data_IF_938855484071
#
_entry.id   IF_938855484071
#
_cell.length_a   1.000
_cell.length_b   1.000
_cell.length_c   1.000
_cell.angle_alpha   90.00
_cell.angle_beta   90.00
_cell.angle_gamma   90.00
#
_symmetry.space_group_name_H-M   'P 1'
#
loop_
_entity.id
_entity.type
_entity.pdbx_description
1 polymer ?
#
# COMPACT_ATOMS: atom_id res chain seq x y z
N UNK A 1 -14.58 -7.34 -26.45
CA UNK A 1 -13.19 -8.29 -25.29
C UNK A 1 -14.34 -7.62 -24.41
N UNK A 2 -14.48 -8.33 -23.72
CA UNK A 2 -15.28 -7.83 -22.02
C UNK A 2 -14.12 -7.30 -21.30
N UNK A 3 -14.18 -5.67 -21.32
CA UNK A 3 -13.29 -4.78 -20.59
C UNK A 3 -13.74 -4.95 -19.08
N UNK A 4 -14.48 -5.54 -19.04
CA UNK A 4 -15.28 -5.68 -17.35
C UNK A 4 -14.65 -6.95 -16.55
N UNK A 5 -13.84 -7.38 -16.96
CA UNK A 5 -13.48 -8.39 -16.13
C UNK A 5 -12.95 -8.18 -14.81
N UNK A 6 -13.24 -9.00 -13.97
CA UNK A 6 -12.60 -8.64 -12.96
C UNK A 6 -11.76 -9.31 -11.97
N UNK A 7 -11.01 -8.34 -11.40
CA UNK A 7 -9.62 -9.12 -10.90
C UNK A 7 -10.12 -10.19 -9.75
N UNK A 8 -9.10 -11.66 -9.92
CA UNK A 8 -8.77 -12.10 -9.19
C UNK A 8 -7.93 -12.62 -8.53
N UNK A 9 -8.33 -12.55 -7.07
CA UNK A 9 -7.09 -12.65 -6.00
C UNK A 9 -6.04 -14.10 -6.38
N UNK A 10 -4.30 -13.48 -6.20
CA UNK A 10 -4.19 -14.92 -6.60
C UNK A 10 -3.98 -16.13 -5.76
N UNK A 11 -4.12 -17.14 -5.76
CA UNK A 11 -4.33 -18.44 -5.12
C UNK A 11 -2.90 -18.44 -4.01
N UNK A 12 -2.97 -19.49 -2.72
CA UNK A 12 -2.22 -19.74 -2.27
C UNK A 12 -0.44 -19.84 -2.45
N UNK A 13 -0.90 -20.61 -3.87
CA UNK A 13 0.73 -21.48 -4.64
C UNK A 13 1.05 -20.53 -5.81
N UNK A 14 0.36 -19.48 -6.01
CA UNK A 14 0.74 -18.30 -6.74
C UNK A 14 1.59 -17.42 -6.25
N UNK A 15 0.99 -16.63 -4.93
CA UNK A 15 1.37 -16.43 -4.13
C UNK A 15 2.47 -16.61 -3.43
N UNK A 16 3.40 -17.88 -3.08
CA UNK A 16 4.42 -18.46 -2.65
C UNK A 16 5.08 -18.56 -4.27
N UNK A 17 4.65 -18.70 -5.17
CA UNK A 17 5.74 -18.64 -6.29
C UNK A 17 5.86 -17.31 -6.56
N UNK A 18 5.19 -16.37 -6.75
CA UNK A 18 5.38 -15.16 -6.84
C UNK A 18 6.91 -14.38 -5.63
N UNK A 19 6.45 -14.55 -4.08
CA UNK A 19 7.74 -14.23 -3.09
C UNK A 19 8.95 -14.97 -3.86
N UNK A 20 8.85 -16.05 -4.09
CA UNK A 20 10.14 -16.76 -3.97
C UNK A 20 11.10 -16.47 -5.43
N UNK A 21 10.22 -16.27 -6.36
CA UNK A 21 10.78 -16.39 -7.93
C UNK A 21 10.82 -15.00 -8.61
N UNK A 22 10.00 -14.24 -8.28
CA UNK A 22 9.33 -13.21 -8.79
C UNK A 22 9.78 -11.52 -8.47
N UNK A 23 9.28 -11.90 -6.42
CA UNK A 23 9.37 -10.57 -5.82
C UNK A 23 10.82 -10.31 -5.28
N UNK A 24 11.32 -9.11 -5.62
CA UNK A 24 12.58 -8.57 -4.97
C UNK A 24 12.35 -7.58 -4.27
N UNK A 25 13.22 -7.76 -2.65
CA UNK A 25 13.60 -6.25 -2.04
C UNK A 25 13.61 -5.30 -2.46
N UNK A 26 14.07 -4.51 -3.58
CA UNK A 26 14.71 -3.71 -4.24
C UNK A 26 13.39 -3.22 -4.66
N UNK A 27 12.21 -3.61 -5.09
CA UNK A 27 10.96 -3.04 -5.15
C UNK A 27 10.50 -2.61 -4.29
N UNK A 28 10.91 -2.35 -3.14
CA UNK A 28 9.93 -1.84 -1.32
C UNK A 28 10.89 -0.54 -1.48
N UNK A 29 9.84 0.53 -1.57
CA UNK A 29 10.20 1.92 -1.84
C UNK A 29 11.16 2.32 -0.60
N UNK A 30 12.29 3.42 -0.82
CA UNK A 30 13.26 3.82 0.34
C UNK A 30 12.45 4.90 1.45
N UNK A 31 11.59 5.28 1.39
CA UNK A 31 10.47 5.55 2.45
C UNK A 31 9.88 4.65 3.68
N UNK A 32 10.18 3.05 2.93
CA UNK A 32 9.78 2.11 3.80
C UNK A 32 11.01 1.13 4.46
N UNK A 33 12.21 1.39 2.95
CA UNK A 33 13.77 0.48 3.83
C UNK A 33 13.87 1.38 4.81
N UNK A 34 13.71 2.84 4.73
CA UNK A 34 14.98 3.86 5.64
C UNK A 34 14.05 4.07 7.19
N UNK A 35 12.73 3.20 7.24
CA UNK A 35 12.26 3.32 8.25
C UNK A 35 11.70 2.03 8.90
N UNK A 36 12.01 1.09 8.63
CA UNK A 36 11.36 -0.22 8.70
C UNK A 36 11.44 -0.51 10.19
N UNK A 37 12.14 -0.09 11.27
CA UNK A 37 12.09 -0.14 12.44
C UNK A 37 11.41 0.94 12.99
N UNK A 38 10.95 1.79 12.71
CA UNK A 38 9.99 3.09 13.34
C UNK A 38 8.24 2.13 12.86
N UNK A 39 8.20 1.81 11.80
CA UNK A 39 6.83 1.45 11.63
C UNK A 39 6.29 0.17 11.92
N UNK A 40 5.08 0.10 12.61
CA UNK A 40 4.25 -1.42 12.80
C UNK A 40 3.95 -1.86 11.31
N UNK A 41 4.03 -2.95 11.18
CA UNK A 41 3.68 -4.03 9.89
C UNK A 41 2.23 -4.72 10.42
N UNK A 42 1.39 -4.89 9.57
CA UNK A 42 0.34 -6.04 9.50
C UNK A 42 0.73 -6.78 8.11
N UNK A 43 -0.10 -8.30 8.61
CA UNK A 43 -0.34 -9.19 7.89
C UNK A 43 -1.29 -9.73 7.06
N UNK A 44 -1.83 -9.77 5.98
CA UNK A 44 -3.45 -10.41 5.74
C UNK A 44 -2.51 -11.96 5.07
N UNK A 45 -3.02 -12.89 5.51
CA UNK A 45 -2.78 -14.72 5.65
C UNK A 45 -4.17 -14.85 4.71
N UNK A 46 -4.81 -14.54 4.23
CA UNK A 46 -6.19 -15.12 4.01
C UNK A 46 -7.18 -14.61 3.45
N UNK A 47 -6.86 -12.92 3.43
CA UNK A 47 -7.54 -12.07 2.47
C UNK A 47 -8.86 -11.73 3.05
N UNK A 48 -8.69 -11.81 4.26
CA UNK A 48 -10.24 -10.93 5.06
C UNK A 48 -9.27 -9.72 5.96
N UNK A 49 -8.92 -9.15 5.56
CA UNK A 49 -8.12 -7.78 6.21
C UNK A 49 -6.60 -8.19 7.10
N UNK A 50 -5.68 -7.36 7.93
CA UNK A 50 -4.81 -7.62 8.18
C UNK A 50 -4.88 -8.43 10.01
N UNK A 51 -4.75 -10.02 9.52
CA UNK A 51 -4.99 -10.78 10.57
C UNK A 51 -3.64 -11.58 11.48
N UNK A 52 -2.17 -10.80 11.60
CA UNK A 52 -1.35 -10.66 11.76
C UNK A 52 -0.48 -9.53 12.29
N UNK A 53 -0.57 -8.92 12.87
CA UNK A 53 -0.78 -7.42 13.86
C UNK A 53 0.68 -7.00 14.59
N UNK A 54 0.82 -6.06 14.35
CA UNK A 54 2.08 -5.62 15.58
C UNK A 54 3.30 -5.61 15.34
N UNK A 55 3.71 -5.94 13.99
CA UNK A 55 5.32 -6.63 13.50
C UNK A 55 5.61 -5.21 13.51
N UNK A 56 7.36 -5.79 13.52
CA UNK A 56 8.38 -5.17 13.98
C UNK A 56 9.63 -5.51 13.35
N UNK A 57 10.56 -5.01 11.95
CA UNK A 57 11.43 -5.95 11.62
C UNK A 57 12.79 -4.41 12.12
N UNK A 58 13.54 -5.53 12.68
CA UNK A 58 14.97 -4.88 12.33
C UNK A 58 16.03 -4.18 11.81
N UNK A 59 15.37 -5.30 10.77
CA UNK A 59 15.74 -4.94 8.92
C UNK A 59 15.05 -5.24 8.05
N UNK A 60 15.72 -4.62 6.33
CA UNK A 60 14.73 -6.00 5.54
C UNK A 60 14.99 -6.72 5.15
N UNK A 61 16.50 -6.98 5.61
CA UNK A 61 16.59 -8.40 5.61
C UNK A 61 15.85 -9.38 6.21
N UNK A 62 15.75 -8.75 7.59
CA UNK A 62 14.12 -9.69 8.38
C UNK A 62 13.07 -9.89 7.59
N UNK A 63 12.30 -8.18 7.11
CA UNK A 63 11.15 -8.55 6.44
C UNK A 63 11.20 -9.38 5.14
N UNK A 64 12.28 -9.25 4.16
CA UNK A 64 11.89 -10.46 3.32
C UNK A 64 12.47 -11.45 3.45
N UNK A 65 13.09 -12.13 4.49
CA UNK A 65 13.08 -13.35 4.83
C UNK A 65 11.35 -13.67 5.74
N UNK A 66 10.71 -12.98 6.27
CA UNK A 66 9.34 -12.73 6.30
C UNK A 66 8.46 -13.19 5.41
N UNK A 67 8.67 -12.20 4.71
CA UNK A 67 7.80 -12.05 3.33
C UNK A 67 7.77 -13.09 2.94
N UNK A 68 8.77 -13.75 2.03
CA UNK A 68 9.44 -15.33 1.69
C UNK A 68 8.43 -16.43 2.30
N UNK A 69 8.67 -16.04 3.41
CA UNK A 69 8.62 -17.33 4.09
C UNK A 69 6.88 -17.76 4.58
N UNK A 70 6.58 -16.73 4.65
CA UNK A 70 4.94 -16.48 5.11
C UNK A 70 3.53 -16.43 3.66
N UNK A 71 4.51 -15.59 2.47
CA UNK A 71 3.48 -15.31 1.11
C UNK A 71 2.39 -14.52 1.72
N UNK A 72 2.23 -13.69 2.27
CA UNK A 72 1.04 -13.05 2.61
C UNK A 72 0.08 -12.66 1.62
N UNK A 73 -1.25 -12.44 1.58
CA UNK A 73 -2.17 -12.05 0.73
C UNK A 73 -2.00 -10.32 0.98
N UNK A 74 -1.85 -10.03 1.59
CA UNK A 74 -1.48 -8.44 1.77
C UNK A 74 -0.17 -8.05 2.92
N UNK A 75 0.15 -7.57 2.42
CA UNK A 75 1.20 -6.66 3.59
C UNK A 75 1.37 -4.96 3.80
N UNK A 76 1.23 -4.24 5.09
CA UNK A 76 0.62 -3.49 5.30
C UNK A 76 2.11 -2.53 6.43
N UNK A 77 2.23 -1.58 5.91
CA UNK A 77 2.94 -1.01 7.05
C UNK A 77 2.16 0.51 7.35
N UNK A 78 2.13 0.47 8.98
CA UNK A 78 1.54 1.91 9.12
C UNK A 78 2.12 3.02 8.63
N UNK A 79 1.31 4.02 8.62
CA UNK A 79 1.65 5.42 7.61
C UNK A 79 2.32 6.55 9.09
N UNK A 80 1.77 6.19 10.50
CA UNK A 80 2.93 6.85 11.37
C UNK A 80 4.01 6.28 11.68
N UNK A 81 5.00 6.89 12.40
CA UNK A 81 6.10 6.16 12.75
C UNK A 81 6.15 6.63 14.28
N UNK A 82 6.66 5.08 14.91
CA UNK A 82 6.74 5.33 16.73
C UNK A 82 8.18 4.84 17.36
N UNK A 83 8.50 5.18 18.24
CA UNK A 83 10.10 4.59 18.95
C UNK A 83 9.25 3.28 19.34
N UNK A 84 8.05 2.80 19.52
CA UNK A 84 7.79 1.39 20.31
C UNK A 84 6.74 1.10 19.13
N UNK A 85 6.79 0.67 17.84
CA UNK A 85 6.19 0.43 16.88
C UNK A 85 5.41 -1.00 17.00
N UNK A 86 5.53 -1.95 17.99
CA UNK A 86 4.98 -3.19 18.51
C UNK A 86 3.93 -3.00 19.38
N UNK A 87 3.98 -1.67 19.74
CA UNK A 87 3.01 -1.05 21.07
C UNK A 87 2.18 0.02 20.29
N UNK A 88 2.37 0.91 19.42
CA UNK A 88 2.27 2.00 18.99
C UNK A 88 2.40 2.98 19.64
N UNK A 89 3.41 3.06 20.72
CA UNK A 89 3.53 4.07 21.45
C UNK A 89 4.84 4.78 21.03
N UNK A 90 4.76 6.25 21.43
CA UNK A 90 5.88 7.28 21.20
C UNK A 90 5.79 7.68 19.77
N UNK A 91 4.46 8.12 19.19
CA UNK A 91 4.38 9.11 18.40
C UNK A 91 5.59 10.34 17.67
N UNK A 92 5.84 9.31 16.87
CA UNK A 92 7.01 10.77 15.86
C UNK A 92 6.62 11.37 14.94
N UNK A 93 6.26 10.88 14.21
CA UNK A 93 5.17 11.87 12.98
C UNK A 93 4.01 10.86 11.98
N UNK A 94 3.73 11.39 11.15
CA UNK A 94 2.94 10.25 10.19
C UNK A 94 3.08 11.13 8.62
N UNK A 95 3.16 10.08 7.68
CA UNK A 95 2.72 10.47 6.42
C UNK A 95 1.16 11.07 6.20
N UNK A 96 0.94 11.73 5.74
CA UNK A 96 -0.15 12.03 4.61
C UNK A 96 -0.61 11.19 3.97
N UNK A 97 -1.55 10.73 4.01
CA UNK A 97 -2.12 9.50 2.93
C UNK A 97 -3.87 9.82 2.81
N UNK A 98 -3.77 9.66 0.90
CA UNK A 98 -5.22 9.44 0.64
C UNK A 98 -5.06 8.67 0.10
N UNK A 99 -6.24 7.44 0.34
CA UNK A 99 -6.82 6.18 -0.38
C UNK A 99 -8.15 6.22 -1.30
N UNK A 100 -8.01 5.97 -2.30
CA UNK A 100 -8.52 5.75 -3.49
C UNK A 100 -9.16 4.17 -3.74
N UNK A 101 -10.19 3.78 -3.08
CA UNK A 101 -10.66 2.20 -3.17
C UNK A 101 -11.44 2.46 -4.84
N UNK A 102 -11.19 1.97 -5.69
CA UNK A 102 -11.88 2.15 -7.16
C UNK A 102 -13.41 1.44 -7.00
N UNK A 103 -13.26 0.25 -5.74
CA UNK A 103 -15.09 -0.06 -5.56
C UNK A 103 -15.94 1.18 -4.79
N UNK A 104 -15.45 2.28 -3.90
CA UNK A 104 -15.74 3.07 -3.66
C UNK A 104 -15.78 4.63 -3.96
N UNK A 105 -15.46 4.24 -5.57
CA UNK A 105 -15.97 5.90 -6.51
C UNK A 105 -17.52 5.74 -6.20
N UNK A 106 -17.67 7.00 -6.00
CA UNK A 106 -19.59 7.42 -5.79
C UNK A 106 -19.97 7.11 -7.26
N UNK A 107 -19.36 7.45 -8.30
CA UNK A 107 -20.11 7.75 -10.14
C UNK A 107 -18.83 6.64 -10.82
N UNK A 108 -19.18 5.56 -10.74
CA UNK A 108 -18.23 4.45 -11.68
C UNK A 108 -19.31 4.79 -12.84
N UNK A 109 -17.35 4.65 -14.01
CA UNK A 109 -17.99 4.16 -15.57
C UNK A 109 -18.40 3.15 -16.01
N UNK A 110 -18.19 1.99 -15.23
CA UNK A 110 -18.39 0.29 -15.26
C UNK A 110 -19.80 -0.34 -14.49
N UNK A 111 -20.02 -1.17 -14.85
CA UNK A 111 -21.18 -1.99 -14.15
C UNK A 111 -20.42 -2.51 -13.50
N UNK A 112 -19.30 -3.29 -13.32
CA UNK A 112 -18.99 -4.24 -12.33
C UNK A 112 -19.21 -4.17 -10.89
N UNK A 113 -19.64 -5.61 -10.20
CA UNK A 113 -19.73 -5.75 -9.12
C UNK A 113 -18.82 -5.26 -8.28
N UNK A 114 -17.41 -5.59 -8.64
CA UNK A 114 -16.60 -5.67 -7.81
C UNK A 114 -15.08 -4.39 -8.26
N UNK A 115 -14.21 -4.94 -8.55
CA UNK A 115 -12.74 -4.46 -9.36
C UNK A 115 -12.43 -4.95 -10.62
N UNK A 116 -12.93 -3.84 -11.23
CA UNK A 116 -12.17 -4.15 -12.83
C UNK A 116 -11.09 -3.41 -12.84
N UNK A 117 -10.56 -3.11 -14.56
CA UNK A 117 -9.57 -2.55 -15.49
C UNK A 117 -9.72 -1.25 -15.07
N UNK A 118 -11.54 -0.77 -15.73
CA UNK A 118 -12.01 0.53 -16.05
C UNK A 118 -11.90 1.24 -14.80
N UNK A 119 -12.26 0.61 -13.32
CA UNK A 119 -12.75 0.96 -12.56
C UNK A 119 -11.08 1.68 -11.61
N UNK A 120 -10.10 0.88 -12.17
CA UNK A 120 -8.78 0.97 -11.06
C UNK A 120 -8.33 2.45 -12.60
N UNK A 121 -8.32 2.00 -13.47
CA UNK A 121 -8.26 3.70 -14.49
C UNK A 121 -8.62 4.71 -13.70
N UNK A 122 -10.21 4.57 -13.30
CA UNK A 122 -11.00 5.56 -13.10
C UNK A 122 -10.09 6.31 -11.46
N UNK A 123 -9.72 5.57 -10.86
CA UNK A 123 -9.28 5.40 -9.69
C UNK A 123 -7.76 6.43 -9.63
N UNK A 124 -7.15 5.56 -10.88
CA UNK A 124 -5.61 6.13 -11.16
C UNK A 124 -6.35 7.87 -11.81
N UNK A 125 -6.61 8.05 -12.43
CA UNK A 125 -7.19 9.54 -12.56
C UNK A 125 -7.51 10.38 -11.84
N UNK A 126 -8.43 9.66 -10.62
CA UNK A 126 -8.21 10.58 -9.45
C UNK A 126 -7.05 11.31 -8.83
N UNK A 127 -6.46 9.77 -8.76
CA UNK A 127 -4.81 10.23 -7.83
C UNK A 127 -4.34 11.47 -8.35
N UNK A 128 -4.20 11.65 -10.06
CA UNK A 128 -3.49 11.58 -10.81
C UNK A 128 -3.72 13.24 -10.95
N UNK A 129 -4.91 13.67 -10.59
CA UNK A 129 -5.55 15.44 -10.74
C UNK A 129 -5.39 15.27 -9.13
N UNK A 130 -5.56 14.71 -8.38
CA UNK A 130 -5.01 14.99 -6.61
C UNK A 130 -3.66 15.52 -6.57
N UNK A 131 -2.38 14.65 -7.09
CA UNK A 131 -1.35 15.07 -7.57
C UNK A 131 -1.02 15.84 -8.22
N UNK A 132 -1.58 16.63 -8.94
CA UNK A 132 -1.64 17.87 -9.97
C UNK A 132 -1.85 18.98 -9.34
N UNK A 133 -3.00 18.54 -8.03
CA UNK A 133 -3.83 19.69 -7.42
C UNK A 133 -2.74 19.94 -5.86
N UNK A 134 -2.18 18.79 -5.87
CA UNK A 134 -1.02 19.11 -4.45
C UNK A 134 -0.15 20.02 -4.95
N UNK A 135 0.48 19.07 -6.35
CA UNK A 135 1.73 20.09 -6.57
C UNK A 135 1.53 21.91 -7.20
N UNK A 136 0.46 21.86 -8.08
CA UNK A 136 0.49 22.99 -8.05
C UNK A 136 -0.26 23.69 -7.22
N UNK A 137 -1.11 23.82 -6.54
CA UNK A 137 -1.34 24.78 -5.62
C UNK A 137 -0.93 25.15 -4.26
N UNK A 138 -0.22 23.61 -3.80
CA UNK A 138 0.31 23.53 -2.55
C UNK A 138 1.66 23.18 -2.71
N UNK A 139 2.74 23.50 -3.45
CA UNK A 139 3.86 22.91 -4.09
C UNK A 139 4.57 21.96 -3.34
N UNK A 140 3.74 20.77 -2.97
CA UNK A 140 4.08 19.80 -2.70
C UNK A 140 5.20 18.77 -3.66
N UNK A 141 5.74 18.24 -3.28
CA UNK A 141 7.23 17.46 -4.17
C UNK A 141 7.53 15.78 -4.04
N UNK A 142 7.55 15.80 -3.02
CA UNK A 142 7.30 14.68 -2.26
C UNK A 142 5.86 13.32 -2.33
N UNK A 143 5.46 12.96 -3.17
CA UNK A 143 4.67 11.92 -3.26
C UNK A 143 4.71 10.96 -4.60
N UNK A 144 4.21 9.93 -3.44
CA UNK A 144 4.48 8.36 -4.15
C UNK A 144 2.73 7.78 -4.35
N UNK A 145 2.73 7.14 -5.73
CA UNK A 145 1.47 6.61 -5.55
C UNK A 145 2.03 5.29 -5.73
N UNK A 146 1.17 4.44 -4.62
CA UNK A 146 1.46 2.69 -4.57
C UNK A 146 0.05 1.96 -5.28
N UNK A 147 0.00 1.31 -5.86
CA UNK A 147 -1.16 0.34 -6.07
C UNK A 147 -1.50 -0.69 -4.97
N UNK A 148 -2.84 -0.46 -4.31
CA UNK A 148 -3.58 -1.09 -3.21
C UNK A 148 -3.62 -2.47 -3.37
N UNK A 149 -4.04 -3.31 -4.61
CA UNK A 149 -4.78 -4.32 -4.93
C UNK A 149 -6.17 -4.03 -5.48
N UNK A 150 -6.91 -3.08 -4.93
CA UNK A 150 -7.88 -3.02 -5.72
C UNK A 150 -8.40 -1.18 -5.87
N UNK A 151 -7.49 -0.50 -5.67
CA UNK A 151 -6.99 1.41 -5.79
C UNK A 151 -6.06 1.86 -5.64
N UNK A 152 -5.52 3.10 -5.72
CA UNK A 152 -4.94 3.49 -5.19
C UNK A 152 -4.70 4.17 -3.73
N UNK A 153 -3.39 4.49 -3.24
CA UNK A 153 -2.76 5.26 -2.15
C UNK A 153 -2.08 6.35 -2.53
N UNK A 154 -2.07 7.72 -2.63
CA UNK A 154 -1.32 8.80 -2.67
C UNK A 154 -0.53 8.99 -1.21
N UNK A 155 0.67 9.00 -1.08
CA UNK A 155 1.37 9.06 -0.08
C UNK A 155 2.56 9.84 -0.15
N UNK A 156 2.43 11.07 0.83
CA UNK A 156 3.16 12.59 1.22
C UNK A 156 4.53 12.67 1.97
N UNK A 157 5.33 12.56 1.90
CA UNK A 157 6.23 12.85 2.51
C UNK A 157 7.10 14.08 3.01
N UNK A 158 6.39 15.46 2.27
CA UNK A 158 6.86 16.52 2.79
C UNK A 158 6.62 17.00 3.85
N UNK A 159 7.81 17.74 4.62
CA UNK A 159 8.04 17.43 5.94
C UNK A 159 6.77 19.10 6.44
N UNK A 160 6.40 19.95 5.26
CA UNK A 160 4.79 20.70 5.82
C UNK A 160 3.44 20.13 6.17
N UNK A 161 3.56 18.84 5.43
CA UNK A 161 2.28 17.89 5.84
C UNK A 161 2.74 16.78 6.63
N UNK A 162 3.88 16.66 6.95
CA UNK A 162 3.81 15.18 7.80
C UNK A 162 3.66 15.50 9.38
N UNK A 163 2.65 15.31 10.31
CA UNK A 163 2.31 15.76 11.52
C UNK A 163 2.34 14.23 12.65
#
# INVERSE_FOLDING_TARGET
MDSDQLLKPANPEERRRYYREEWNVKNIPDYISNSVQKREFGFDHVGRGPNDRYKVFRSMDKLRKFLRYRAPFAAYSSVAFYEKPQRRDGWIKSELVFDVDAKDIPIRVCGCEGVCEICLNQALDIISNLMDTLKGDLGLKDMHVVYSGRGYHLRLFDETVMT
#
